data_IF_070281902944
#
_entry.id   IF_070281902944
#
_cell.length_a   1.000
_cell.length_b   1.000
_cell.length_c   1.000
_cell.angle_alpha   90.00
_cell.angle_beta   90.00
_cell.angle_gamma   90.00
#
_symmetry.space_group_name_H-M   'P 1'
#
loop_
_entity.id
_entity.type
_entity.pdbx_description
1 polymer ?
#
# COMPACT_ATOMS: atom_id res chain seq x y z
N UNK A 1 -3.63 -34.27 -7.98
CA UNK A 1 -3.42 -33.90 -7.01
C UNK A 1 -1.87 -33.88 -6.14
N UNK A 2 -0.93 -34.98 -6.15
CA UNK A 2 0.28 -34.93 -5.48
C UNK A 2 1.06 -33.99 -6.06
N UNK A 3 1.39 -33.81 -7.29
CA UNK A 3 1.94 -32.82 -8.47
C UNK A 3 1.92 -31.48 -8.15
N UNK A 4 0.37 -30.88 -8.10
CA UNK A 4 0.30 -29.70 -7.70
C UNK A 4 0.54 -29.43 -6.41
N UNK A 5 0.46 -30.25 -5.19
CA UNK A 5 0.74 -29.83 -4.21
C UNK A 5 2.71 -29.66 -3.96
N UNK A 6 3.51 -30.47 -4.20
CA UNK A 6 4.67 -30.68 -4.85
C UNK A 6 5.03 -29.20 -5.07
N UNK A 7 4.89 -28.73 -6.71
CA UNK A 7 4.69 -27.62 -7.32
C UNK A 7 4.42 -25.91 -6.58
N UNK A 8 3.08 -26.52 -6.37
CA UNK A 8 2.77 -25.38 -4.73
C UNK A 8 4.07 -25.06 -4.01
N UNK A 9 4.62 -25.91 -3.11
CA UNK A 9 5.38 -25.82 -2.16
C UNK A 9 6.93 -25.38 -2.67
N UNK A 10 7.01 -25.88 -4.10
CA UNK A 10 8.68 -25.18 -4.65
C UNK A 10 8.23 -23.91 -5.27
N UNK A 11 7.42 -22.88 -5.27
CA UNK A 11 6.97 -21.87 -5.56
C UNK A 11 7.01 -20.87 -4.51
N UNK A 12 6.28 -21.32 -3.20
CA UNK A 12 6.31 -20.97 -1.86
C UNK A 12 7.55 -20.59 -1.45
N UNK A 13 8.25 -22.10 -1.33
CA UNK A 13 10.00 -22.10 -1.06
C UNK A 13 10.78 -21.33 -1.86
N UNK A 14 11.11 -21.20 -3.15
CA UNK A 14 11.53 -19.79 -4.11
C UNK A 14 10.95 -18.61 -3.57
N UNK A 15 9.88 -18.30 -3.47
CA UNK A 15 9.22 -16.58 -3.27
C UNK A 15 10.09 -16.64 -1.65
N UNK A 16 10.57 -17.54 -0.70
CA UNK A 16 10.61 -17.55 0.79
C UNK A 16 12.22 -17.16 0.58
N UNK A 17 12.92 -18.23 -0.57
CA UNK A 17 14.77 -17.89 -0.77
C UNK A 17 14.66 -16.56 -1.09
N UNK A 18 13.89 -16.35 -2.23
CA UNK A 18 14.08 -14.80 -2.57
C UNK A 18 13.70 -13.83 -1.35
N UNK A 19 13.00 -13.99 -0.43
CA UNK A 19 13.24 -13.15 0.92
C UNK A 19 14.20 -12.94 1.86
N UNK A 20 14.50 -14.47 2.07
CA UNK A 20 15.71 -15.04 2.80
C UNK A 20 16.55 -15.86 2.07
N UNK A 21 17.47 -15.65 1.35
CA UNK A 21 18.39 -16.14 0.98
C UNK A 21 19.20 -17.38 1.65
N UNK A 22 19.83 -17.05 3.08
CA UNK A 22 20.07 -17.48 3.91
C UNK A 22 19.29 -18.05 5.17
N UNK A 23 19.11 -19.39 5.70
CA UNK A 23 17.96 -19.60 6.59
C UNK A 23 18.95 -19.11 7.76
N UNK A 24 18.26 -18.11 9.19
CA UNK A 24 18.93 -17.70 9.77
C UNK A 24 18.22 -17.26 11.14
N UNK A 25 17.97 -18.19 12.00
CA UNK A 25 17.12 -17.36 12.97
C UNK A 25 17.28 -16.25 13.57
N UNK A 26 18.61 -15.22 13.33
CA UNK A 26 18.81 -13.98 13.96
C UNK A 26 18.12 -13.35 12.97
N UNK A 27 17.75 -13.65 11.73
CA UNK A 27 16.87 -12.98 10.46
C UNK A 27 15.53 -12.69 11.46
N UNK A 28 14.91 -11.37 11.86
CA UNK A 28 13.48 -11.35 11.72
C UNK A 28 12.71 -11.03 10.82
N UNK A 29 11.52 -11.41 10.25
CA UNK A 29 11.03 -10.63 9.40
C UNK A 29 9.15 -11.01 10.31
N UNK A 30 9.01 -9.55 9.64
CA UNK A 30 7.66 -8.93 10.06
C UNK A 30 6.64 -9.41 9.47
N UNK A 31 5.73 -9.78 10.02
CA UNK A 31 4.72 -10.75 9.07
C UNK A 31 3.34 -9.90 9.30
N UNK A 32 2.28 -9.52 8.58
CA UNK A 32 0.98 -8.80 9.18
C UNK A 32 -0.03 -9.57 9.13
N UNK A 33 -0.72 -9.40 10.52
CA UNK A 33 -1.82 -10.58 11.00
C UNK A 33 -3.05 -10.08 9.94
N UNK A 34 -2.94 -10.02 8.95
CA UNK A 34 -4.46 -10.15 7.75
C UNK A 34 -5.65 -10.96 7.99
N UNK A 35 -6.62 -9.87 9.09
CA UNK A 35 -8.00 -10.70 9.67
C UNK A 35 -8.51 -10.59 9.18
N UNK A 36 -8.91 -9.97 7.70
CA UNK A 36 -9.97 -10.47 6.63
C UNK A 36 -9.79 -11.87 5.91
N UNK A 37 -10.82 -12.43 6.53
CA UNK A 37 -10.80 -14.21 5.56
C UNK A 37 -11.68 -14.14 4.42
N UNK A 38 -11.99 -13.37 4.09
CA UNK A 38 -12.73 -13.05 2.78
C UNK A 38 -11.21 -13.06 1.91
N UNK A 39 -11.25 -13.53 1.08
CA UNK A 39 -9.61 -12.95 -0.02
C UNK A 39 -10.46 -11.74 -0.44
N UNK A 40 -8.84 -11.25 -1.55
CA UNK A 40 -9.37 -9.49 -2.04
C UNK A 40 -10.44 -10.10 -3.18
N UNK A 41 -11.25 -9.20 -2.81
CA UNK A 41 -12.55 -9.22 -4.09
C UNK A 41 -12.11 -9.38 -5.56
N UNK A 42 -12.62 -10.89 -6.35
CA UNK A 42 -11.97 -11.01 -7.60
C UNK A 42 -10.88 -11.41 -7.79
N UNK A 43 -10.21 -11.80 -6.53
CA UNK A 43 -8.76 -12.40 -6.39
C UNK A 43 -9.09 -13.90 -5.51
N UNK A 44 -8.08 -15.12 -6.27
CA UNK A 44 -8.33 -16.14 -5.71
C UNK A 44 -7.39 -16.21 -4.30
N UNK A 45 -8.04 -16.59 -3.27
CA UNK A 45 -7.27 -16.06 -1.88
C UNK A 45 -5.59 -16.89 -1.88
N UNK A 46 -4.82 -15.70 -1.44
CA UNK A 46 -3.90 -16.14 -1.53
C UNK A 46 -3.05 -17.17 -0.74
N UNK A 47 -1.93 -17.76 -1.18
CA UNK A 47 -1.18 -19.37 -0.46
C UNK A 47 -0.56 -18.53 0.90
N UNK A 48 -1.31 -17.52 1.84
CA UNK A 48 -0.78 -16.54 3.32
C UNK A 48 -0.07 -17.72 4.41
N UNK A 49 -1.02 -19.02 4.67
CA UNK A 49 -0.57 -19.90 5.64
C UNK A 49 0.90 -20.61 4.89
N UNK A 50 0.69 -21.19 3.98
CA UNK A 50 1.59 -22.17 3.55
C UNK A 50 2.94 -21.29 2.97
N UNK A 51 2.40 -19.98 2.54
CA UNK A 51 3.99 -18.89 2.64
C UNK A 51 4.57 -18.95 3.88
N UNK A 52 3.50 -18.55 5.16
CA UNK A 52 4.21 -17.94 6.22
C UNK A 52 4.92 -19.76 6.89
N UNK A 53 4.56 -19.97 6.80
CA UNK A 53 5.69 -21.93 6.80
C UNK A 53 6.22 -21.99 6.22
N UNK A 54 6.37 -21.60 5.03
CA UNK A 54 8.19 -21.64 4.32
C UNK A 54 8.69 -20.84 5.12
N UNK A 55 8.33 -19.43 5.24
CA UNK A 55 9.35 -17.81 6.22
C UNK A 55 9.66 -18.79 7.11
N UNK A 56 9.09 -19.16 7.98
CA UNK A 56 9.63 -19.86 9.39
C UNK A 56 10.74 -20.88 9.72
N UNK A 57 10.51 -21.43 8.26
CA UNK A 57 11.84 -22.41 8.35
C UNK A 57 12.74 -21.84 8.03
N UNK A 58 12.62 -20.80 7.57
CA UNK A 58 13.80 -19.98 7.10
C UNK A 58 14.54 -18.85 8.31
N UNK A 59 13.58 -17.96 9.14
CA UNK A 59 13.48 -16.87 9.48
C UNK A 59 12.56 -17.09 10.77
N UNK A 60 13.04 -16.12 11.55
CA UNK A 60 12.14 -15.82 12.69
C UNK A 60 11.19 -15.22 12.52
N UNK A 61 9.39 -15.36 12.60
CA UNK A 61 8.63 -14.55 12.08
C UNK A 61 8.26 -13.58 13.42
N UNK A 62 7.94 -12.49 13.22
CA UNK A 62 7.17 -11.81 14.07
C UNK A 62 6.05 -11.31 13.55
N UNK A 63 4.39 -11.49 14.25
CA UNK A 63 2.84 -11.04 13.33
C UNK A 63 3.07 -9.87 14.13
N UNK A 64 2.76 -8.89 13.45
CA UNK A 64 2.45 -7.51 13.89
C UNK A 64 1.12 -7.24 13.30
N UNK A 65 0.42 -6.51 14.34
CA UNK A 65 -0.90 -5.91 14.08
C UNK A 65 -0.57 -4.69 12.87
N UNK A 66 -1.22 -4.45 11.88
CA UNK A 66 -1.16 -3.61 10.52
C UNK A 66 -1.82 -2.73 11.09
N UNK A 67 -2.92 -2.83 12.07
CA UNK A 67 -3.67 -1.30 12.16
C UNK A 67 -3.23 -0.06 12.09
N UNK A 68 -3.82 0.99 10.54
CA UNK A 68 -3.74 1.96 10.33
C UNK A 68 -2.58 2.19 9.63
N UNK A 69 -1.65 1.33 9.47
CA UNK A 69 -0.37 1.30 8.93
C UNK A 69 -0.76 2.02 7.04
N UNK A 70 -1.51 1.73 6.54
CA UNK A 70 -1.51 2.04 5.20
C UNK A 70 -2.46 2.77 5.14
N UNK A 71 -3.17 4.18 6.38
CA UNK A 71 -3.83 4.97 5.96
C UNK A 71 -3.28 6.77 6.88
N UNK A 72 -2.03 5.57 7.70
CA UNK A 72 -1.23 6.81 8.59
C UNK A 72 0.02 7.03 7.75
N UNK A 73 0.54 7.97 7.57
CA UNK A 73 1.52 7.98 6.99
C UNK A 73 3.12 7.80 8.18
N UNK A 74 3.80 6.99 6.94
CA UNK A 74 5.29 6.27 7.87
C UNK A 74 6.01 7.99 8.43
N UNK A 75 6.09 8.44 8.01
CA UNK A 75 6.42 9.66 7.94
C UNK A 75 6.84 10.99 9.31
N UNK A 76 5.51 11.23 8.76
CA UNK A 76 4.55 12.53 9.93
C UNK A 76 3.56 12.15 10.62
N UNK A 77 3.08 10.65 10.90
CA UNK A 77 1.78 10.11 11.25
C UNK A 77 0.96 10.74 10.85
N UNK A 78 0.64 11.90 9.96
CA UNK A 78 -0.53 12.30 9.44
C UNK A 78 -1.55 11.18 8.88
N UNK A 79 -2.75 10.97 8.52
CA UNK A 79 -3.83 10.73 8.03
C UNK A 79 -3.36 10.89 6.38
N UNK A 80 -2.97 9.90 5.48
CA UNK A 80 -3.04 10.11 4.37
C UNK A 80 -4.85 10.17 3.79
N UNK A 81 -4.55 10.81 2.20
CA UNK A 81 -5.51 10.56 1.31
C UNK A 81 -5.02 9.49 0.01
N UNK A 82 -6.56 9.57 -0.58
CA UNK A 82 -6.12 8.86 -1.69
C UNK A 82 -5.40 9.93 -2.91
N UNK A 83 -4.34 9.33 -3.71
CA UNK A 83 -4.03 9.95 -4.54
C UNK A 83 -4.62 10.16 -5.95
N UNK A 84 -4.96 11.30 -6.21
CA UNK A 84 -5.87 11.02 -7.72
C UNK A 84 -4.43 11.67 -8.78
N UNK A 85 -4.30 10.56 -9.89
CA UNK A 85 -3.23 10.59 -10.73
C UNK A 85 -3.91 11.05 -12.18
N UNK A 86 -3.28 11.54 -13.19
CA UNK A 86 -3.21 11.55 -14.63
C UNK A 86 -3.14 10.14 -15.07
N UNK A 87 -4.07 9.75 -15.45
CA UNK A 87 -4.15 8.62 -16.26
C UNK A 87 -4.16 8.33 -17.22
N UNK A 88 -5.01 9.29 -18.48
CA UNK A 88 -5.71 9.32 -19.62
C UNK A 88 -5.73 10.76 -20.48
N UNK A 89 -4.62 10.80 -21.57
CA UNK A 89 -4.67 12.06 -22.48
C UNK A 89 -5.30 11.96 -23.78
N UNK A 90 -6.59 12.04 -23.06
CA UNK A 90 -7.19 11.85 -24.81
C UNK A 90 -7.13 13.39 -25.96
N UNK A 91 -6.98 13.36 -27.04
CA UNK A 91 -7.05 14.43 -27.63
C UNK A 91 -8.36 14.97 -27.86
N UNK A 92 -8.96 16.38 -27.71
CA UNK A 92 -10.41 17.27 -27.48
C UNK A 92 -10.64 16.21 -28.65
N UNK A 93 -10.39 15.97 -29.89
CA UNK A 93 -10.97 15.44 -31.07
C UNK A 93 -11.90 13.95 -30.90
N UNK A 94 -11.27 13.48 -29.91
CA UNK A 94 -11.42 11.65 -29.88
C UNK A 94 -12.79 12.09 -29.30
N UNK A 95 -13.71 12.68 -28.84
CA UNK A 95 -15.20 13.27 -28.00
C UNK A 95 -15.94 12.79 -28.49
N UNK A 96 -15.76 13.55 -30.11
CA UNK A 96 -17.30 13.12 -30.95
C UNK A 96 -17.97 11.51 -30.99
N UNK A 97 -18.42 11.52 -29.94
CA UNK A 97 -19.15 10.21 -29.69
C UNK A 97 -19.89 9.61 -28.69
N UNK A 98 -19.36 10.43 -27.39
CA UNK A 98 -19.75 9.96 -26.23
C UNK A 98 -20.16 10.61 -25.01
N UNK A 99 -21.44 11.29 -24.78
CA UNK A 99 -22.37 11.75 -23.85
C UNK A 99 -22.08 11.14 -22.29
N UNK A 100 -21.09 11.37 -21.81
CA UNK A 100 -21.10 10.59 -20.32
C UNK A 100 -20.93 11.94 -19.72
N UNK A 101 -22.24 12.22 -19.21
CA UNK A 101 -22.34 13.52 -18.29
C UNK A 101 -21.97 12.81 -16.86
N UNK A 102 -20.28 12.92 -16.59
CA UNK A 102 -19.61 12.18 -15.42
C UNK A 102 -19.62 13.61 -14.16
N UNK A 103 -21.08 13.79 -13.83
CA UNK A 103 -21.02 14.76 -12.93
C UNK A 103 -19.83 14.45 -11.66
N UNK A 104 -18.82 15.72 -12.27
CA UNK A 104 -17.82 15.33 -10.93
C UNK A 104 -17.99 16.74 -9.71
N UNK A 105 -18.11 16.14 -8.60
CA UNK A 105 -18.40 16.60 -7.52
C UNK A 105 -17.85 18.00 -7.45
N UNK A 106 -18.23 18.75 -6.87
CA UNK A 106 -17.66 20.45 -6.40
C UNK A 106 -16.20 20.45 -5.96
N UNK A 107 -16.07 19.08 -4.99
CA UNK A 107 -14.57 19.01 -4.47
C UNK A 107 -13.41 18.99 -5.62
N UNK A 108 -14.04 17.97 -6.93
CA UNK A 108 -13.48 17.38 -7.89
C UNK A 108 -12.70 18.62 -8.83
N UNK A 109 -13.90 19.81 -8.92
CA UNK A 109 -13.77 20.41 -9.77
C UNK A 109 -12.83 22.13 -9.21
N UNK A 110 -12.83 21.81 -7.98
CA UNK A 110 -12.20 22.92 -7.36
C UNK A 110 -10.41 22.09 -7.50
N UNK A 111 -10.32 20.79 -7.68
CA UNK A 111 -9.01 19.93 -7.19
C UNK A 111 -8.45 19.92 -8.83
N UNK A 112 -9.43 20.22 -9.34
CA UNK A 112 -8.91 20.58 -11.44
C UNK A 112 -8.15 21.63 -11.89
N UNK A 113 -9.30 22.90 -11.12
CA UNK A 113 -9.04 24.05 -11.54
C UNK A 113 -7.61 24.45 -10.68
N UNK A 114 -7.02 23.86 -9.32
CA UNK A 114 -6.00 23.85 -8.59
C UNK A 114 -4.69 23.15 -9.51
N UNK A 115 -5.21 22.19 -10.15
CA UNK A 115 -4.26 21.23 -10.93
C UNK A 115 -3.83 22.13 -12.28
N UNK A 116 -4.79 22.70 -12.93
CA UNK A 116 -4.20 23.04 -14.10
C UNK A 116 -3.56 24.42 -14.33
N UNK A 117 -2.93 25.23 -12.75
CA UNK A 117 -1.98 25.67 -12.56
C UNK A 117 -0.24 25.51 -12.69
N UNK A 118 -0.68 23.70 -12.77
CA UNK A 118 0.53 22.94 -12.98
C UNK A 118 0.73 22.51 -14.34
N UNK A 119 -0.20 22.73 -15.19
CA UNK A 119 -0.68 22.39 -16.57
C UNK A 119 0.42 22.37 -17.50
N UNK A 120 1.32 21.16 -17.68
CA UNK A 120 2.14 21.05 -18.64
C UNK A 120 1.97 21.61 -19.78
N UNK A 121 2.27 22.64 -20.72
CA UNK A 121 1.83 23.46 -21.61
C UNK A 121 2.05 22.08 -22.93
N UNK A 122 2.58 21.64 -22.86
CA UNK A 122 2.75 20.31 -24.00
C UNK A 122 1.57 19.48 -24.27
N UNK A 123 0.45 19.60 -22.84
CA UNK A 123 -0.92 19.26 -22.93
C UNK A 123 -2.01 19.69 -22.85
N UNK A 124 -1.85 20.94 -23.74
CA UNK A 124 -2.93 21.99 -23.85
C UNK A 124 -4.30 21.11 -24.36
N UNK A 125 -3.43 20.83 -25.94
CA UNK A 125 -4.82 19.72 -26.22
C UNK A 125 -5.40 18.58 -26.04
N UNK A 126 -5.02 18.02 -24.94
CA UNK A 126 -5.16 16.94 -24.24
C UNK A 126 -6.09 16.81 -23.12
N UNK A 127 -7.37 16.17 -23.17
CA UNK A 127 -7.83 16.10 -21.77
C UNK A 127 -7.54 15.46 -20.75
N UNK A 128 -7.28 16.25 -19.34
CA UNK A 128 -5.98 15.46 -18.57
C UNK A 128 -7.85 14.77 -17.81
N UNK A 129 -7.86 13.54 -17.19
CA UNK A 129 -8.49 12.44 -16.66
C UNK A 129 -7.71 12.33 -15.28
N UNK A 130 -8.33 12.99 -14.07
CA UNK A 130 -8.08 12.18 -12.83
C UNK A 130 -8.70 11.10 -12.23
N UNK A 131 -7.68 10.01 -12.17
CA UNK A 131 -8.92 8.91 -11.09
C UNK A 131 -8.07 8.44 -10.17
N UNK A 132 -9.03 8.59 -8.77
CA UNK A 132 -8.59 7.82 -7.99
C UNK A 132 -8.13 6.74 -7.97
N UNK A 133 -6.34 6.65 -7.15
CA UNK A 133 -6.03 5.55 -7.31
C UNK A 133 -5.79 4.64 -5.96
N UNK A 134 -5.91 3.48 -5.91
CA UNK A 134 -6.02 2.88 -4.69
C UNK A 134 -4.22 2.80 -4.11
N UNK A 135 -3.46 2.56 -4.68
CA UNK A 135 -2.09 2.32 -4.88
C UNK A 135 -0.83 3.33 -4.32
N UNK A 136 -1.69 4.46 -4.62
CA UNK A 136 -0.39 5.91 -4.29
C UNK A 136 -1.40 6.60 -3.33
N UNK A 137 -0.90 6.73 -2.12
CA UNK A 137 -1.41 7.61 -1.50
C UNK A 137 -1.14 9.39 -1.27
N UNK A 138 -1.74 10.65 -1.10
CA UNK A 138 -1.42 11.69 -0.88
C UNK A 138 -1.25 12.20 0.86
N UNK A 139 -0.05 12.79 1.64
CA UNK A 139 -0.10 13.10 2.49
C UNK A 139 -0.49 14.34 2.60
N UNK A 140 -1.32 15.28 3.59
CA UNK A 140 -1.34 16.49 3.43
C UNK A 140 -0.63 17.61 4.33
N UNK A 141 0.21 17.06 4.35
CA UNK A 141 1.38 17.71 5.31
C UNK A 141 2.85 17.90 4.09
N UNK A 142 2.16 19.67 3.80
CA UNK A 142 3.07 19.64 2.96
C UNK A 142 5.17 19.69 3.15
N UNK A 143 5.38 20.23 3.89
CA UNK A 143 6.78 19.59 4.60
C UNK A 143 7.23 18.19 4.51
N UNK A 144 5.91 17.44 4.19
CA UNK A 144 6.40 16.12 4.90
C UNK A 144 7.08 15.41 3.31
N UNK A 145 8.44 14.98 3.44
CA UNK A 145 9.01 14.44 2.29
C UNK A 145 8.13 13.17 1.58
N UNK A 146 7.64 12.47 2.12
CA UNK A 146 6.74 11.38 1.49
C UNK A 146 5.25 12.01 0.43
N UNK A 147 4.91 13.26 0.62
CA UNK A 147 4.51 14.09 -0.65
C UNK A 147 3.36 12.98 -1.08
N UNK A 148 3.34 12.28 -2.31
CA UNK A 148 2.84 11.34 -3.05
C UNK A 148 3.61 9.40 -2.21
N UNK A 149 2.98 8.76 -1.91
CA UNK A 149 3.96 7.71 -1.77
C UNK A 149 3.34 5.68 -1.90
N UNK A 150 3.90 5.18 -2.24
CA UNK A 150 2.63 3.86 -2.60
C UNK A 150 2.71 3.49 -1.91
N UNK A 151 1.20 2.55 -1.34
CA UNK A 151 0.61 2.42 -0.04
C UNK A 151 1.52 1.18 0.35
N UNK A 152 1.79 0.12 -0.26
CA UNK A 152 2.64 -0.82 0.25
C UNK A 152 4.03 -0.41 1.06
N UNK A 153 4.27 0.15 0.30
CA UNK A 153 5.62 1.18 0.91
C UNK A 153 5.35 1.62 2.24
N UNK A 154 4.56 2.20 2.32
CA UNK A 154 4.00 3.00 3.22
C UNK A 154 3.35 1.49 4.83
N UNK A 155 2.99 0.87 4.39
CA UNK A 155 2.66 -0.27 5.70
C UNK A 155 3.94 -0.54 5.99
N UNK A 156 4.33 -1.03 4.72
CA UNK A 156 6.10 -1.58 5.43
C UNK A 156 7.20 -0.82 6.05
N UNK A 157 7.07 0.51 5.73
CA UNK A 157 8.12 1.15 7.02
C UNK A 157 7.58 1.79 8.27
N UNK A 158 6.16 1.89 8.30
CA UNK A 158 5.37 1.95 9.02
C UNK A 158 5.60 0.65 10.04
N UNK A 159 5.66 -0.66 9.90
CA UNK A 159 5.41 -1.66 10.20
C UNK A 159 6.95 -1.63 10.85
N UNK A 160 7.87 -1.35 10.35
CA UNK A 160 9.37 -1.56 10.49
C UNK A 160 9.50 -0.33 11.97
N UNK A 161 8.53 0.35 12.31
CA UNK A 161 8.89 1.81 12.54
C UNK A 161 8.58 1.29 14.22
N UNK A 162 7.70 0.40 14.01
CA UNK A 162 6.38 0.05 15.16
C UNK A 162 7.29 -1.60 15.86
N UNK A 163 8.18 -2.08 14.42
CA UNK A 163 9.13 -3.08 15.16
C UNK A 163 10.54 -2.73 16.21
N UNK A 164 11.15 -1.69 15.57
CA UNK A 164 11.82 -0.76 16.02
C UNK A 164 11.26 -0.51 17.92
N UNK A 165 10.50 0.63 17.90
CA UNK A 165 9.61 0.63 19.22
C UNK A 165 9.54 -0.32 20.08
N UNK A 166 9.21 -1.52 19.87
CA UNK A 166 8.60 -2.31 20.32
C UNK A 166 10.03 -3.32 20.99
N UNK A 167 11.08 -3.39 20.13
CA UNK A 167 12.06 -3.86 20.84
C UNK A 167 13.42 -2.65 21.68
N UNK A 168 12.98 -1.61 21.45
CA UNK A 168 13.37 -0.32 22.32
C UNK A 168 12.47 -0.48 23.79
N UNK A 169 11.48 -1.09 24.18
CA UNK A 169 11.03 -0.75 25.34
C UNK A 169 11.31 -2.36 26.41
N UNK A 170 11.86 -1.32 27.59
CA UNK A 170 12.20 -2.37 28.31
C UNK A 170 10.67 -2.60 29.48
N UNK A 171 9.66 -1.96 29.11
CA UNK A 171 8.62 -2.42 29.78
C UNK A 171 7.32 -2.09 28.57
N UNK A 172 6.66 -3.70 28.53
CA UNK A 172 5.31 -4.02 27.97
C UNK A 172 4.94 -2.76 26.61
N UNK A 173 5.19 -2.97 25.51
CA UNK A 173 5.58 -2.25 24.44
C UNK A 173 4.36 -1.31 24.01
N UNK A 174 4.41 0.33 24.68
CA UNK A 174 3.11 0.37 24.42
C UNK A 174 3.33 1.45 23.18
N UNK A 175 2.08 0.69 21.86
CA UNK A 175 2.12 0.61 20.60
C UNK A 175 2.50 2.26 20.16
N UNK A 176 3.11 2.75 19.20
CA UNK A 176 2.95 4.30 18.69
C UNK A 176 1.83 4.65 18.63
N UNK A 177 1.40 6.00 19.23
CA UNK A 177 0.37 6.63 19.19
C UNK A 177 -0.75 6.45 18.05
N UNK A 178 0.03 7.11 17.02
CA UNK A 178 -1.04 7.01 15.88
C UNK A 178 -1.09 5.73 14.89
N UNK A 179 -0.78 4.39 15.52
CA UNK A 179 -1.33 3.36 15.62
C UNK A 179 -1.91 2.63 16.16
N UNK A 180 -2.45 2.72 17.49
CA UNK A 180 -2.89 2.35 18.57
C UNK A 180 -4.60 2.31 17.76
N UNK A 181 -5.31 1.25 18.55
CA UNK A 181 -6.94 1.72 18.21
C UNK A 181 -6.93 2.10 19.38
N UNK A 182 -8.37 3.02 18.79
CA UNK A 182 -9.26 3.68 19.81
C UNK A 182 -9.86 2.40 20.79
N UNK A 183 -9.60 3.05 22.16
CA UNK A 183 -10.69 2.09 23.16
C UNK A 183 -11.87 2.63 22.71
#
# INVERSE_FOLDING_TARGET
RFTQNCAKMKALNTLAKCLVSKASKQVCIAYGDWSRRTGIKGHASGPVKGFVEALKRRATMIPMDEYQTSTTCSCCHQRLKQARLLTKVKRKEDEVGIRQKEWLSMKEVKEIVEMERFRNPKLTDKKVILKCTMNVLHCNNSECKANFRNRDTNVVRSMLELLKSGLKGKHGARRLRAFQRGQ
#
